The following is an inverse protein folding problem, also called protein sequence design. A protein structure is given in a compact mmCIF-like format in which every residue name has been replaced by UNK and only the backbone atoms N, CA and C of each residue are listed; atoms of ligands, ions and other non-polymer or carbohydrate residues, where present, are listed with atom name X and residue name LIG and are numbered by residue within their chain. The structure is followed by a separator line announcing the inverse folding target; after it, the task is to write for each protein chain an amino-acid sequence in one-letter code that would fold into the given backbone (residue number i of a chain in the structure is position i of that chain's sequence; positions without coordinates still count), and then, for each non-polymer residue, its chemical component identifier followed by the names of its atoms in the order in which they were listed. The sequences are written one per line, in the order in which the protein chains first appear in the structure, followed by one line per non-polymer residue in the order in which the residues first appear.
data_IF_984699038945
#
_entry.id   IF_984699038945
#
_cell.length_a   1.000
_cell.length_b   1.000
_cell.length_c   1.000
_cell.angle_alpha   90.00
_cell.angle_beta   90.00
_cell.angle_gamma   90.00
#
_symmetry.space_group_name_H-M   'P 1'
#
loop_
_entity.id
_entity.type
_entity.pdbx_description
1 polymer ?
#
# COMPACT_ATOMS: atom_id res chain seq x y z
N UNK A 1 43.73 -21.83 -61.80
CA UNK A 1 44.01 -22.19 -63.13
C UNK A 1 42.43 -22.52 -63.40
N UNK A 2 41.75 -22.08 -64.51
CA UNK A 2 40.33 -21.92 -64.72
C UNK A 2 40.38 -22.53 -65.43
N UNK A 3 39.44 -23.79 -65.26
CA UNK A 3 39.33 -24.73 -66.57
C UNK A 3 37.86 -24.48 -67.32
N UNK A 4 37.71 -24.30 -68.56
CA UNK A 4 36.89 -23.98 -69.77
C UNK A 4 36.37 -25.55 -69.59
N UNK A 5 35.12 -25.19 -68.80
CA UNK A 5 33.86 -27.01 -68.62
C UNK A 5 33.51 -26.99 -70.24
N UNK A 6 32.91 -25.74 -71.11
CA UNK A 6 32.37 -26.01 -72.21
C UNK A 6 33.43 -26.44 -72.83
N UNK A 7 34.77 -25.57 -73.17
CA UNK A 7 35.77 -26.43 -74.59
C UNK A 7 35.93 -28.06 -73.54
N UNK A 8 36.24 -28.62 -72.41
CA UNK A 8 35.99 -29.99 -71.64
C UNK A 8 35.11 -30.75 -72.69
N UNK A 9 34.27 -30.09 -71.96
CA UNK A 9 32.64 -31.41 -72.46
C UNK A 9 32.76 -31.37 -74.26
N UNK A 10 33.26 -30.53 -74.73
CA UNK A 10 33.24 -30.72 -76.33
C UNK A 10 34.31 -31.42 -76.81
N UNK A 11 35.29 -31.44 -76.41
CA UNK A 11 36.43 -32.50 -76.03
C UNK A 11 36.09 -33.87 -75.89
N UNK A 12 35.67 -33.98 -74.80
CA UNK A 12 34.89 -35.49 -74.47
C UNK A 12 33.92 -35.86 -75.12
N UNK A 13 33.33 -35.13 -75.62
CA UNK A 13 32.32 -35.32 -76.71
C UNK A 13 32.51 -36.15 -77.96
N UNK A 14 33.60 -35.41 -78.49
CA UNK A 14 34.26 -36.22 -79.64
C UNK A 14 35.22 -37.02 -79.79
N UNK A 15 35.66 -37.69 -78.02
CA UNK A 15 36.82 -38.32 -78.27
C UNK A 15 36.07 -40.01 -78.26
N UNK A 16 36.77 -40.76 -78.48
CA UNK A 16 36.42 -42.25 -78.77
C UNK A 16 35.12 -42.63 -77.73
N UNK A 17 34.03 -43.12 -77.75
CA UNK A 17 32.79 -42.98 -76.92
C UNK A 17 33.28 -44.55 -76.60
N UNK A 18 32.26 -45.44 -75.48
CA UNK A 18 32.31 -46.65 -75.27
C UNK A 18 33.14 -47.31 -73.93
N UNK A 19 33.21 -48.37 -73.71
CA UNK A 19 34.31 -48.67 -72.36
C UNK A 19 35.27 -48.97 -72.50
N UNK A 20 36.34 -48.47 -71.76
CA UNK A 20 37.86 -48.22 -71.69
C UNK A 20 38.48 -49.13 -71.56
N UNK A 21 39.17 -50.04 -71.36
CA UNK A 21 40.06 -50.96 -70.87
C UNK A 21 41.77 -50.49 -70.86
N UNK A 22 42.46 -50.78 -69.86
CA UNK A 22 44.16 -50.77 -70.24
C UNK A 22 44.53 -51.97 -71.32
N UNK A 23 45.64 -51.84 -71.59
CA UNK A 23 46.27 -52.46 -72.17
C UNK A 23 48.02 -52.57 -72.26
N UNK A 24 48.55 -53.26 -71.55
CA UNK A 24 49.99 -53.11 -71.74
C UNK A 24 50.81 -52.96 -73.13
N UNK A 25 50.96 -52.19 -73.76
CA UNK A 25 52.11 -52.31 -74.77
C UNK A 25 53.03 -51.31 -74.81
N UNK A 26 54.47 -51.69 -75.94
CA UNK A 26 55.38 -50.84 -75.95
C UNK A 26 55.30 -49.92 -76.81
N UNK A 27 53.13 -50.29 -77.73
CA UNK A 27 52.88 -48.99 -78.11
C UNK A 27 52.22 -47.97 -77.34
N UNK A 28 52.45 -46.75 -77.85
CA UNK A 28 51.40 -45.95 -76.70
C UNK A 28 50.10 -45.14 -77.94
N UNK A 29 49.08 -45.38 -77.31
CA UNK A 29 48.23 -44.91 -78.27
C UNK A 29 46.41 -45.71 -78.06
N UNK A 30 45.94 -45.05 -78.43
CA UNK A 30 44.23 -45.54 -78.58
C UNK A 30 43.79 -46.34 -79.60
N UNK A 31 43.62 -47.44 -79.07
CA UNK A 31 43.18 -48.34 -80.26
C UNK A 31 41.31 -49.48 -80.07
N UNK A 32 41.15 -48.91 -81.52
CA UNK A 32 39.70 -50.08 -81.57
C UNK A 32 40.07 -51.58 -82.02
N UNK A 33 39.22 -52.48 -81.16
CA UNK A 33 39.61 -53.88 -81.34
C UNK A 33 38.63 -54.47 -80.76
N UNK A 34 37.81 -55.42 -82.17
CA UNK A 34 37.34 -56.96 -81.36
C UNK A 34 38.03 -57.29 -80.31
N UNK A 35 37.78 -57.60 -79.19
CA UNK A 35 38.56 -58.29 -78.12
C UNK A 35 38.17 -59.73 -78.76
N UNK A 36 39.14 -60.35 -79.16
CA UNK A 36 39.02 -61.84 -79.74
C UNK A 36 38.43 -63.00 -78.46
N UNK A 37 38.29 -62.74 -77.42
CA UNK A 37 37.49 -63.57 -76.19
C UNK A 37 36.45 -63.25 -75.94
N UNK A 38 35.75 -62.25 -75.84
CA UNK A 38 34.57 -62.11 -76.15
C UNK A 38 33.28 -61.25 -76.62
N UNK A 39 34.05 -60.81 -78.23
CA UNK A 39 33.47 -60.88 -79.37
C UNK A 39 32.41 -59.03 -79.32
N UNK A 40 32.80 -58.47 -78.07
CA UNK A 40 32.36 -56.67 -78.07
C UNK A 40 33.56 -56.15 -78.23
N UNK A 41 33.23 -55.53 -79.53
CA UNK A 41 34.19 -54.01 -79.32
C UNK A 41 34.99 -53.36 -78.00
N UNK A 42 36.07 -52.97 -77.87
CA UNK A 42 36.38 -52.56 -76.72
C UNK A 42 37.42 -51.47 -76.95
N UNK A 43 37.91 -50.45 -76.46
CA UNK A 43 38.51 -49.17 -76.43
C UNK A 43 39.29 -49.65 -75.35
N UNK A 44 40.90 -49.84 -76.22
CA UNK A 44 42.29 -49.87 -75.20
C UNK A 44 43.26 -48.58 -75.09
N UNK A 45 42.87 -48.24 -73.90
CA UNK A 45 44.27 -47.28 -73.74
C UNK A 45 45.76 -48.07 -73.65
N UNK A 46 46.68 -47.86 -74.57
CA UNK A 46 47.76 -48.66 -74.72
C UNK A 46 48.90 -47.15 -74.39
N UNK A 47 49.92 -47.60 -73.21
CA UNK A 47 51.04 -46.72 -72.76
C UNK A 47 51.86 -47.50 -71.87
N UNK A 48 53.35 -47.39 -72.42
CA UNK A 48 54.40 -48.07 -71.74
C UNK A 48 53.88 -48.09 -70.25
N UNK A 49 53.86 -47.47 -69.83
CA UNK A 49 53.48 -47.74 -68.31
C UNK A 49 51.79 -47.86 -67.76
N UNK A 50 52.09 -49.26 -67.44
CA UNK A 50 50.64 -50.24 -66.78
C UNK A 50 49.54 -48.69 -65.95
N UNK A 51 50.23 -47.95 -65.34
CA UNK A 51 49.84 -47.32 -64.15
C UNK A 51 48.75 -46.14 -65.06
N UNK A 52 49.18 -45.45 -66.44
CA UNK A 52 49.27 -44.45 -66.75
C UNK A 52 47.97 -45.22 -67.83
N UNK A 53 48.05 -46.64 -68.12
CA UNK A 53 46.51 -47.14 -68.99
C UNK A 53 45.70 -47.12 -67.87
N UNK A 54 45.65 -47.49 -66.74
CA UNK A 54 44.87 -47.95 -66.16
C UNK A 54 44.20 -46.27 -65.99
N UNK A 55 44.69 -45.43 -65.38
CA UNK A 55 44.15 -43.86 -65.14
C UNK A 55 43.55 -43.28 -66.57
N UNK A 56 44.36 -43.51 -67.24
CA UNK A 56 43.53 -42.75 -68.97
C UNK A 56 41.95 -44.02 -69.07
N UNK A 57 42.37 -45.13 -68.91
CA UNK A 57 40.95 -46.33 -69.39
C UNK A 57 39.83 -45.61 -67.98
N UNK A 58 40.13 -44.99 -66.73
CA UNK A 58 39.37 -44.78 -65.86
C UNK A 58 38.68 -43.78 -66.12
N UNK A 59 39.43 -42.28 -66.39
CA UNK A 59 39.01 -40.86 -66.89
C UNK A 59 39.02 -41.08 -68.43
N UNK A 60 38.01 -42.08 -68.88
CA UNK A 60 37.65 -41.83 -70.05
C UNK A 60 36.64 -41.14 -69.89
N UNK A 61 36.34 -40.73 -71.80
CA UNK A 61 35.01 -39.49 -72.73
C UNK A 61 33.73 -39.67 -71.25
N UNK A 62 33.38 -40.93 -70.55
CA UNK A 62 32.28 -41.31 -70.16
C UNK A 62 32.21 -40.56 -69.01
N UNK A 63 33.03 -41.17 -68.36
CA UNK A 63 33.64 -40.38 -66.83
C UNK A 63 34.04 -39.16 -67.02
N UNK A 64 34.41 -38.34 -67.60
CA UNK A 64 34.59 -37.27 -67.81
C UNK A 64 33.20 -36.14 -67.72
N UNK A 65 32.28 -37.20 -68.87
CA UNK A 65 30.93 -35.92 -69.00
C UNK A 65 30.16 -36.49 -67.69
N UNK A 66 30.32 -37.55 -67.26
CA UNK A 66 30.01 -37.85 -65.79
C UNK A 66 29.99 -36.91 -64.67
N UNK A 67 31.17 -36.25 -64.42
CA UNK A 67 32.05 -35.48 -63.50
C UNK A 67 31.26 -33.80 -63.88
N UNK A 68 31.45 -33.67 -65.37
CA UNK A 68 31.16 -32.21 -65.41
C UNK A 68 29.94 -32.00 -65.27
N UNK A 69 28.55 -32.89 -65.41
CA UNK A 69 27.57 -33.15 -64.96
C UNK A 69 26.97 -32.57 -63.81
N UNK A 70 28.01 -33.91 -63.20
CA UNK A 70 27.88 -33.65 -61.60
C UNK A 70 28.25 -32.26 -61.13
N UNK A 71 29.31 -31.63 -61.82
CA UNK A 71 29.97 -30.19 -61.23
C UNK A 71 28.81 -29.30 -61.56
N UNK A 72 28.16 -29.34 -62.88
CA UNK A 72 27.01 -28.56 -63.18
C UNK A 72 25.94 -28.37 -62.34
N UNK A 73 25.56 -29.63 -61.62
CA UNK A 73 24.36 -29.86 -61.05
C UNK A 73 24.85 -29.01 -59.11
N UNK A 74 26.28 -29.35 -59.16
CA UNK A 74 26.69 -29.06 -57.55
C UNK A 74 26.51 -27.52 -57.90
N UNK A 75 27.22 -26.47 -59.04
CA UNK A 75 27.18 -25.33 -59.20
C UNK A 75 25.31 -24.58 -59.23
N UNK A 76 24.74 -25.26 -59.54
CA UNK A 76 23.22 -25.17 -59.24
C UNK A 76 22.64 -25.11 -58.05
N UNK A 77 22.78 -26.31 -57.21
CA UNK A 77 22.62 -26.17 -56.12
C UNK A 77 23.57 -25.02 -55.02
N UNK A 78 24.71 -24.51 -55.20
CA UNK A 78 25.17 -24.04 -54.64
C UNK A 78 24.61 -22.31 -54.98
N UNK A 79 24.20 -21.77 -56.41
CA UNK A 79 23.57 -20.84 -57.00
C UNK A 79 22.14 -20.74 -55.75
N UNK A 80 21.90 -21.90 -56.03
CA UNK A 80 20.06 -22.11 -55.19
C UNK A 80 20.01 -21.69 -53.77
N UNK A 81 21.25 -22.17 -53.06
CA UNK A 81 21.34 -22.03 -51.51
C UNK A 81 21.73 -20.78 -51.30
N UNK A 82 22.73 -19.96 -52.11
CA UNK A 82 23.01 -18.28 -52.01
C UNK A 82 22.02 -17.76 -52.00
N UNK A 83 20.81 -18.21 -53.27
CA UNK A 83 19.70 -17.02 -53.63
C UNK A 83 19.04 -17.14 -52.25
N UNK A 84 18.88 -18.25 -51.74
CA UNK A 84 17.91 -18.66 -50.22
C UNK A 84 18.54 -17.66 -49.19
N UNK A 85 19.84 -17.90 -49.17
CA UNK A 85 20.52 -17.36 -47.90
C UNK A 85 20.71 -15.69 -47.76
N UNK A 86 20.48 -15.06 -48.71
CA UNK A 86 20.17 -13.61 -49.42
C UNK A 86 18.78 -13.38 -49.07
N UNK A 87 17.95 -14.30 -48.84
CA UNK A 87 16.40 -13.87 -48.99
C UNK A 87 16.20 -14.25 -47.28
N UNK A 88 16.50 -15.36 -46.73
CA UNK A 88 16.85 -15.22 -45.29
C UNK A 88 17.43 -14.05 -44.56
N UNK A 89 18.72 -13.53 -45.08
CA UNK A 89 19.22 -12.82 -44.58
C UNK A 89 18.19 -11.07 -44.50
N UNK A 90 17.61 -11.35 -45.76
CA UNK A 90 16.56 -9.64 -45.73
C UNK A 90 15.35 -10.16 -44.55
N UNK A 91 14.74 -11.17 -45.00
CA UNK A 91 13.87 -11.53 -43.79
C UNK A 91 14.04 -11.22 -42.56
N UNK A 92 15.41 -11.95 -42.16
CA UNK A 92 16.04 -11.96 -40.69
C UNK A 92 15.86 -9.94 -40.36
N UNK A 93 16.33 -9.02 -40.80
CA UNK A 93 16.83 -7.61 -40.81
C UNK A 93 15.37 -7.68 -40.83
N UNK A 94 14.37 -7.58 -41.55
CA UNK A 94 12.71 -6.85 -41.54
C UNK A 94 12.37 -7.50 -40.12
N UNK A 95 12.17 -8.80 -39.78
CA UNK A 95 11.93 -9.57 -38.19
C UNK A 95 12.39 -8.65 -37.31
N UNK A 96 13.79 -8.47 -37.18
CA UNK A 96 14.74 -7.47 -36.38
C UNK A 96 13.61 -5.96 -36.45
N UNK A 97 13.52 -5.86 -37.07
CA UNK A 97 13.33 -4.17 -37.39
C UNK A 97 11.78 -4.34 -36.56
N UNK A 98 10.84 -5.06 -37.21
CA UNK A 98 9.91 -5.42 -36.47
C UNK A 98 9.55 -5.47 -35.25
N UNK A 99 10.13 -5.93 -34.70
CA UNK A 99 11.26 -6.41 -33.10
C UNK A 99 11.06 -4.85 -32.08
N UNK A 100 12.33 -4.31 -33.04
CA UNK A 100 12.52 -3.14 -31.92
C UNK A 100 11.50 -2.08 -31.98
N UNK A 101 10.48 -2.21 -33.49
CA UNK A 101 9.26 -1.48 -33.32
C UNK A 101 8.61 -1.94 -32.10
N UNK A 102 8.00 -2.93 -31.85
CA UNK A 102 7.43 -3.71 -31.07
C UNK A 102 7.77 -3.03 -29.48
N UNK A 103 8.69 -3.52 -29.54
CA UNK A 103 9.66 -3.28 -28.00
C UNK A 103 9.57 -1.64 -27.99
N UNK A 104 9.51 -1.05 -28.63
CA UNK A 104 9.35 0.88 -28.64
C UNK A 104 7.92 0.68 -27.86
N UNK A 105 7.16 0.03 -28.79
CA UNK A 105 5.69 0.29 -28.34
C UNK A 105 5.26 0.23 -26.83
N UNK A 106 6.23 -0.69 -26.63
CA UNK A 106 6.07 -1.64 -25.80
C UNK A 106 6.54 -0.86 -24.25
N UNK A 107 7.70 -0.14 -24.72
CA UNK A 107 7.83 0.87 -23.41
C UNK A 107 7.78 2.35 -23.64
N UNK A 108 6.90 2.69 -24.71
CA UNK A 108 6.42 3.53 -24.68
C UNK A 108 4.75 3.97 -24.21
N UNK A 109 4.10 2.30 -24.01
CA UNK A 109 3.22 2.47 -22.82
C UNK A 109 3.32 1.97 -21.94
N UNK A 110 4.39 1.38 -21.19
CA UNK A 110 4.64 1.19 -20.09
C UNK A 110 4.79 2.04 -19.36
N UNK A 111 5.21 3.33 -20.14
CA UNK A 111 5.71 4.83 -19.32
C UNK A 111 3.93 5.47 -19.39
N UNK A 112 3.43 4.97 -19.99
CA UNK A 112 2.27 5.73 -19.65
C UNK A 112 1.26 5.21 -18.96
N UNK A 113 1.42 4.02 -18.72
CA UNK A 113 0.64 3.11 -17.62
C UNK A 113 1.22 3.66 -16.03
N UNK A 114 2.57 3.48 -16.08
CA UNK A 114 3.53 4.34 -14.77
C UNK A 114 2.76 5.46 -15.11
N UNK A 115 2.77 6.70 -15.81
CA UNK A 115 1.92 7.56 -15.45
C UNK A 115 0.77 7.56 -14.85
N UNK A 116 -0.38 6.98 -15.32
CA UNK A 116 -1.76 6.92 -14.93
C UNK A 116 -1.67 6.49 -13.83
N UNK A 117 -1.19 5.29 -13.27
CA UNK A 117 -0.81 4.66 -11.63
C UNK A 117 -0.45 5.91 -10.83
N UNK A 118 0.80 7.02 -11.15
CA UNK A 118 0.94 7.53 -10.12
C UNK A 118 0.28 8.74 -9.96
N UNK A 119 -0.34 9.26 -11.05
CA UNK A 119 -1.44 9.86 -10.91
C UNK A 119 -2.70 9.56 -10.16
N UNK A 120 -2.83 8.29 -10.29
CA UNK A 120 -4.27 7.71 -9.66
C UNK A 120 -3.21 7.46 -8.31
N UNK A 121 -2.54 7.26 -7.78
CA UNK A 121 -1.82 7.40 -6.64
C UNK A 121 -1.84 8.26 -5.45
N UNK A 122 -1.58 9.75 -6.35
CA UNK A 122 -1.57 10.89 -5.82
C UNK A 122 -3.07 10.99 -5.61
N UNK A 123 -4.01 10.70 -6.48
CA UNK A 123 -5.52 10.94 -5.94
C UNK A 123 -5.89 10.68 -4.77
N UNK A 124 -5.85 9.25 -4.97
CA UNK A 124 -5.95 8.43 -3.02
C UNK A 124 -5.31 9.06 -2.46
N UNK A 125 -4.15 9.21 -1.98
CA UNK A 125 -3.22 9.71 -1.09
C UNK A 125 -4.22 11.31 -0.83
N UNK A 126 -4.59 12.31 -1.83
CA UNK A 126 -5.35 13.24 -1.32
C UNK A 126 -6.61 12.68 -0.77
N UNK A 127 -6.97 11.99 -1.05
CA UNK A 127 -8.49 11.99 -0.30
C UNK A 127 -8.39 11.34 0.75
N UNK A 128 -7.28 9.89 0.95
CA UNK A 128 -7.02 9.67 2.46
C UNK A 128 -6.67 10.42 3.52
N UNK A 129 -5.89 11.65 3.04
CA UNK A 129 -5.91 12.68 4.15
C UNK A 129 -6.73 13.72 4.37
N UNK A 130 -7.98 13.56 3.41
CA UNK A 130 -9.27 14.67 3.11
C UNK A 130 -9.98 13.93 4.15
N UNK A 131 -9.97 12.37 4.35
CA UNK A 131 -11.17 11.55 4.41
C UNK A 131 -10.50 11.67 6.62
N UNK A 132 -9.40 11.50 6.85
CA UNK A 132 -8.52 11.50 7.81
C UNK A 132 -9.21 12.69 8.10
N UNK A 133 -8.67 14.19 7.63
CA UNK A 133 -8.94 15.43 8.36
C UNK A 133 -10.48 15.31 8.88
N UNK A 134 -11.58 15.05 7.96
CA UNK A 134 -13.03 14.73 8.39
C UNK A 134 -13.42 14.03 9.43
N UNK A 135 -12.53 12.86 9.87
CA UNK A 135 -12.76 12.22 10.71
C UNK A 135 -12.22 12.96 12.02
N UNK A 136 -11.07 13.54 11.83
CA UNK A 136 -10.69 14.53 13.30
C UNK A 136 -12.19 15.36 13.52
N UNK A 137 -12.57 16.43 11.91
CA UNK A 137 -13.06 17.50 12.14
C UNK A 137 -14.73 16.68 13.15
N UNK A 138 -15.17 15.56 12.60
CA UNK A 138 -16.62 14.83 13.12
C UNK A 138 -16.29 15.00 14.91
N UNK A 139 -14.70 14.19 15.40
CA UNK A 139 -14.74 13.84 16.39
C UNK A 139 -14.61 14.68 17.10
N UNK A 140 -13.97 16.05 16.74
CA UNK A 140 -13.89 17.44 17.61
C UNK A 140 -15.25 17.85 17.64
N UNK A 141 -16.33 18.11 16.73
CA UNK A 141 -17.05 18.23 17.16
C UNK A 141 -18.26 17.58 17.79
N UNK A 142 -17.96 16.11 17.89
CA UNK A 142 -18.86 15.40 18.68
C UNK A 142 -18.43 15.44 19.88
N UNK A 143 -17.06 15.87 20.27
CA UNK A 143 -16.81 15.91 21.63
C UNK A 143 -17.24 17.21 22.22
N UNK A 144 -17.30 18.40 21.19
CA UNK A 144 -17.67 19.59 21.92
C UNK A 144 -19.07 19.52 21.87
N UNK A 145 -20.08 18.54 21.33
CA UNK A 145 -21.81 18.79 21.36
C UNK A 145 -21.57 17.93 22.64
N UNK A 146 -20.96 17.22 23.09
CA UNK A 146 -21.09 15.50 23.97
C UNK A 146 -20.71 16.74 25.64
N UNK A 147 -19.65 17.61 25.53
CA UNK A 147 -19.27 18.94 26.70
C UNK A 147 -20.83 19.49 26.60
N UNK A 148 -21.64 20.09 25.90
CA UNK A 148 -22.30 21.05 25.45
C UNK A 148 -23.69 20.56 26.71
N UNK A 149 -23.86 19.04 26.04
CA UNK A 149 -24.97 18.04 26.72
C UNK A 149 -24.90 17.77 27.75
N UNK A 150 -23.26 17.56 28.04
CA UNK A 150 -23.37 17.13 29.67
C UNK A 150 -23.54 18.20 30.62
N UNK A 151 -23.14 19.87 30.22
CA UNK A 151 -22.77 21.12 30.74
C UNK A 151 -24.49 20.79 30.99
N UNK A 152 -25.59 20.96 30.50
CA UNK A 152 -27.11 21.03 30.45
C UNK A 152 -28.01 19.93 30.85
N UNK A 153 -27.16 18.65 30.58
CA UNK A 153 -27.94 17.22 31.35
C UNK A 153 -27.53 17.03 32.58
N UNK A 154 -26.51 17.14 32.77
CA UNK A 154 -25.32 16.32 33.44
C UNK A 154 -24.73 15.15 33.64
N UNK A 155 -25.07 14.04 31.96
CA UNK A 155 -24.64 13.18 31.96
C UNK A 155 -24.13 13.25 29.91
N UNK A 156 -23.15 12.01 30.01
CA UNK A 156 -22.67 12.83 28.78
C UNK A 156 -23.58 11.46 28.16
N UNK A 157 -23.50 11.96 26.86
CA UNK A 157 -24.50 11.32 25.18
C UNK A 157 -24.10 10.23 25.21
N UNK A 158 -24.75 8.65 24.88
CA UNK A 158 -24.31 8.26 24.15
C UNK A 158 -24.78 8.28 22.74
N UNK A 159 -23.99 8.43 21.88
CA UNK A 159 -24.07 8.60 20.66
C UNK A 159 -24.57 7.06 19.57
N UNK A 160 -25.62 7.25 18.88
CA UNK A 160 -25.45 5.57 18.23
C UNK A 160 -26.56 5.78 17.13
N UNK A 161 -26.69 4.92 16.22
CA UNK A 161 -27.58 5.57 15.08
C UNK A 161 -29.15 6.05 15.08
N UNK A 162 -29.42 5.58 16.06
CA UNK A 162 -30.71 6.10 16.47
C UNK A 162 -31.10 7.15 17.32
N UNK A 163 -29.41 7.61 17.89
CA UNK A 163 -29.58 9.14 18.76
C UNK A 163 -28.39 10.13 18.54
N UNK A 164 -28.47 10.89 17.57
CA UNK A 164 -27.38 11.50 16.91
C UNK A 164 -27.26 13.51 17.32
N UNK A 165 -26.71 13.55 16.42
CA UNK A 165 -26.31 15.19 17.24
C UNK A 165 -27.40 15.80 16.90
N UNK A 166 -28.85 16.22 16.20
CA UNK A 166 -30.14 16.73 16.33
C UNK A 166 -31.18 16.44 17.73
N UNK A 167 -30.86 15.37 18.20
CA UNK A 167 -31.73 14.35 19.45
C UNK A 167 -31.21 14.96 20.50
N UNK A 168 -30.13 15.30 20.53
CA UNK A 168 -29.03 15.43 21.51
C UNK A 168 -29.55 17.27 21.92
N UNK A 169 -29.18 18.06 20.96
CA UNK A 169 -29.76 19.13 20.88
C UNK A 169 -31.26 19.31 21.44
N UNK A 170 -32.20 18.55 20.80
CA UNK A 170 -33.41 18.74 21.41
C UNK A 170 -33.78 18.45 22.72
N UNK A 171 -33.25 17.79 23.41
CA UNK A 171 -32.89 17.50 24.48
C UNK A 171 -32.07 18.52 25.37
N UNK A 172 -31.26 19.21 25.21
CA UNK A 172 -31.04 20.43 25.47
C UNK A 172 -31.67 21.15 25.62
N UNK A 173 -32.27 21.81 24.80
CA UNK A 173 -33.31 22.72 24.64
C UNK A 173 -34.78 22.61 25.46
N UNK A 174 -34.78 21.09 25.68
CA UNK A 174 -36.12 20.90 26.83
C UNK A 174 -35.58 21.06 28.13
N UNK A 175 -34.32 20.86 28.39
CA UNK A 175 -33.91 21.06 29.77
C UNK A 175 -33.77 22.64 29.86
N UNK A 176 -33.51 23.53 28.77
CA UNK A 176 -33.15 24.85 29.38
C UNK A 176 -34.51 25.34 29.27
N UNK A 177 -35.59 24.86 28.37
CA UNK A 177 -37.23 25.33 28.62
C UNK A 177 -37.80 25.51 29.96
N UNK A 178 -37.05 24.01 30.44
CA UNK A 178 -37.65 23.28 31.86
C UNK A 178 -36.90 24.35 33.21
N UNK A 179 -35.89 24.90 32.99
CA UNK A 179 -34.96 25.38 33.49
C UNK A 179 -35.53 27.06 33.90
N UNK A 180 -35.83 27.65 33.01
CA UNK A 180 -36.33 29.13 32.52
C UNK A 180 -37.76 28.93 33.11
N UNK A 181 -38.61 27.55 33.43
CA UNK A 181 -40.00 28.00 33.36
C UNK A 181 -40.02 27.96 35.23
N UNK A 182 -38.70 27.16 35.70
CA UNK A 182 -38.65 26.94 36.86
C UNK A 182 -37.92 28.50 38.06
N UNK A 183 -36.72 29.21 36.93
CA UNK A 183 -36.64 30.36 37.26
C UNK A 183 -37.57 31.87 37.58
N UNK A 184 -38.40 31.28 36.50
CA UNK A 184 -39.19 32.62 36.53
C UNK A 184 -40.51 32.84 37.26
N UNK A 185 -40.70 31.56 38.16
CA UNK A 185 -41.35 31.21 39.24
C UNK A 185 -41.02 32.02 40.49
N UNK A 186 -41.05 33.73 40.76
CA UNK A 186 -41.60 33.82 41.91
C UNK A 186 -42.99 33.09 42.15
N UNK A 187 -42.73 32.21 43.03
CA UNK A 187 -43.66 30.86 43.60
C UNK A 187 -44.89 31.98 44.06
N UNK A 188 -46.07 31.64 43.40
CA UNK A 188 -47.78 32.38 43.78
C UNK A 188 -47.39 32.58 45.48
N UNK A 189 -46.78 31.58 46.35
CA UNK A 189 -46.43 31.59 47.31
C UNK A 189 -45.47 32.43 48.05
N UNK A 190 -44.52 33.01 47.33
CA UNK A 190 -43.41 33.90 47.32
C UNK A 190 -44.11 35.35 46.98
N UNK A 191 -44.59 35.57 46.29
CA UNK A 191 -45.41 36.76 45.67
C UNK A 191 -46.64 37.28 46.94
N UNK A 192 -47.30 36.12 47.34
CA UNK A 192 -48.26 35.77 48.96
C UNK A 192 -47.91 36.91 49.96
N UNK A 193 -46.17 36.25 50.13
CA UNK A 193 -45.71 36.38 51.49
C UNK A 193 -45.13 37.36 51.54
N UNK A 194 -44.50 38.06 50.31
CA UNK A 194 -44.37 39.32 50.37
C UNK A 194 -45.31 40.30 50.64
N UNK A 195 -46.39 40.03 49.63
CA UNK A 195 -47.75 40.65 50.13
C UNK A 195 -48.57 41.25 51.56
N UNK A 196 -48.06 39.68 52.14
CA UNK A 196 -48.68 39.87 53.50
C UNK A 196 -48.03 40.52 54.38
N UNK A 197 -46.58 40.28 54.14
CA UNK A 197 -45.25 41.16 54.57
C UNK A 197 -45.52 42.76 54.71
N UNK A 198 -46.02 43.01 53.53
CA UNK A 198 -46.60 44.30 53.42
C UNK A 198 -47.40 45.18 53.69
N UNK A 199 -48.68 44.20 54.02
CA UNK A 199 -49.55 44.37 54.78
C UNK A 199 -49.28 44.65 56.08
N UNK A 200 -48.56 43.27 56.84
CA UNK A 200 -48.25 43.53 58.29
C UNK A 200 -47.32 44.74 58.41
N UNK A 201 -46.36 45.30 57.78
CA UNK A 201 -45.44 46.47 58.29
C UNK A 201 -46.82 47.79 58.44
N UNK A 202 -47.14 47.42 57.18
CA UNK A 202 -48.72 49.12 56.87
C UNK A 202 -49.76 48.50 58.91
N UNK A 203 -49.57 47.62 58.78
CA UNK A 203 -50.33 47.28 60.36
C UNK A 203 -49.54 47.47 61.59
N UNK A 204 -48.38 47.21 61.87
CA UNK A 204 -47.58 48.00 62.33
C UNK A 204 -47.39 49.20 62.83
N UNK A 205 -46.98 50.08 62.01
CA UNK A 205 -47.32 51.43 61.51
C UNK A 205 -48.53 52.18 62.50
N UNK A 206 -49.35 51.32 61.83
CA UNK A 206 -50.55 52.27 62.50
C UNK A 206 -50.92 51.85 63.54
N UNK A 207 -50.71 50.66 64.18
CA UNK A 207 -50.34 50.54 66.23
C UNK A 207 -49.52 51.39 66.45
N UNK A 208 -48.85 51.53 65.95
CA UNK A 208 -47.37 52.75 66.89
C UNK A 208 -48.07 54.16 66.80
N UNK A 209 -48.72 54.27 66.04
CA UNK A 209 -49.23 55.40 65.55
C UNK A 209 -50.57 55.85 66.09
N UNK A 210 -51.04 54.55 66.58
CA UNK A 210 -52.66 54.88 67.59
C UNK A 210 -51.72 54.66 69.14
N UNK A 211 -50.76 54.48 69.61
CA UNK A 211 -50.28 54.39 70.69
C UNK A 211 -50.42 52.88 71.16
N UNK A 212 -50.36 52.00 70.48
CA UNK A 212 -50.76 50.43 70.94
C UNK A 212 -49.26 50.02 70.42
N UNK A 213 -48.30 49.86 71.47
CA UNK A 213 -46.92 49.40 70.75
C UNK A 213 -46.73 47.63 71.43
N UNK A 214 -48.05 47.75 71.73
CA UNK A 214 -47.84 45.70 72.40
C UNK A 214 -48.23 44.79 71.27
N UNK A 215 -49.45 45.71 70.44
CA UNK A 215 -50.10 44.55 69.51
C UNK A 215 -48.43 45.25 68.26
N UNK A 216 -48.57 46.17 67.86
CA UNK A 216 -47.01 46.43 67.18
C UNK A 216 -46.05 45.30 67.29
N UNK A 217 -45.69 44.76 68.59
CA UNK A 217 -44.21 44.29 69.05
C UNK A 217 -45.19 42.62 68.67
N UNK A 218 -46.36 42.25 69.33
CA UNK A 218 -47.35 41.02 68.85
C UNK A 218 -46.95 40.75 67.34
N UNK A 219 -47.35 41.55 66.39
CA UNK A 219 -47.48 41.53 65.08
C UNK A 219 -46.19 41.29 64.40
N UNK A 220 -44.88 41.78 64.76
CA UNK A 220 -43.43 41.84 64.38
C UNK A 220 -43.30 40.66 64.79
N UNK A 221 -43.32 40.00 66.18
CA UNK A 221 -42.60 38.86 66.57
C UNK A 221 -43.38 37.63 65.82
N UNK A 222 -44.44 37.48 65.43
CA UNK A 222 -45.30 36.86 64.55
C UNK A 222 -44.28 36.25 63.11
N UNK A 223 -44.10 37.69 62.42
CA UNK A 223 -43.45 38.22 61.00
C UNK A 223 -41.88 37.74 61.32
N UNK A 224 -41.13 37.70 62.36
CA UNK A 224 -40.07 37.33 62.71
C UNK A 224 -39.57 35.79 62.89
N UNK A 225 -40.81 35.47 63.25
CA UNK A 225 -40.54 33.60 63.13
C UNK A 225 -40.94 33.30 61.49
N UNK A 226 -41.91 33.64 61.36
CA UNK A 226 -42.75 33.44 59.62
C UNK A 226 -41.19 33.65 58.41
N UNK A 227 -40.00 34.54 58.70
CA UNK A 227 -39.26 34.88 58.13
C UNK A 227 -37.96 34.07 58.07
N UNK A 228 -37.85 33.63 59.77
CA UNK A 228 -36.88 32.44 59.89
C UNK A 228 -37.09 31.28 59.78
N UNK A 229 -38.62 30.87 59.06
CA UNK A 229 -38.54 29.55 58.62
C UNK A 229 -38.32 29.62 57.43
N UNK A 230 -39.12 30.89 56.59
CA UNK A 230 -38.54 30.64 55.15
C UNK A 230 -37.08 31.14 54.46
N UNK A 231 -36.22 31.33 55.99
CA UNK A 231 -34.97 31.29 55.30
C UNK A 231 -34.06 29.78 55.67
N UNK A 232 -34.74 29.04 56.13
CA UNK A 232 -34.37 27.78 56.41
C UNK A 232 -34.51 26.95 55.19
N UNK A 233 -35.86 27.29 54.67
CA UNK A 233 -35.78 26.67 53.59
C UNK A 233 -35.61 27.37 52.20
N UNK A 234 -34.79 28.13 52.19
CA UNK A 234 -33.94 29.03 51.04
C UNK A 234 -32.28 28.43 50.96
N UNK A 235 -32.29 28.48 52.21
CA UNK A 235 -30.61 27.74 52.80
C UNK A 235 -30.52 26.58 51.95
N UNK A 236 -31.53 25.35 52.50
CA UNK A 236 -31.71 24.49 51.77
C UNK A 236 -31.64 24.21 50.05
N UNK A 237 -32.47 25.34 49.75
CA UNK A 237 -32.26 25.18 47.85
C UNK A 237 -31.47 25.68 47.52
N UNK A 238 -30.64 26.63 47.71
CA UNK A 238 -29.31 26.77 47.70
C UNK A 238 -27.85 25.83 47.51
N UNK A 239 -28.33 24.91 48.68
CA UNK A 239 -26.72 23.48 49.07
C UNK A 239 -27.16 22.50 47.89
N UNK A 240 -28.33 22.44 46.77
CA UNK A 240 -28.92 21.79 45.87
C UNK A 240 -28.78 22.35 44.40
N UNK A 241 -28.84 23.58 44.92
CA UNK A 241 -28.62 24.47 42.70
C UNK A 241 -26.94 24.82 43.05
N UNK A 242 -26.32 23.82 41.57
CA UNK A 242 -25.09 24.29 41.17
C UNK A 242 -24.03 22.97 41.93
N UNK A 243 -24.01 22.33 41.93
CA UNK A 243 -22.65 21.60 41.93
C UNK A 243 -21.68 21.89 40.69
N UNK A 244 -20.80 22.80 40.89
CA UNK A 244 -20.25 23.25 40.05
C UNK A 244 -18.59 22.18 40.25
N UNK A 245 -18.56 20.50 39.94
CA UNK A 245 -17.77 20.12 40.01
C UNK A 245 -16.52 21.18 39.41
N UNK A 246 -15.74 21.53 40.47
CA UNK A 246 -14.30 21.29 40.37
C UNK A 246 -13.72 20.49 39.07
N UNK A 247 -13.12 20.84 38.09
CA UNK A 247 -12.97 20.31 36.70
C UNK A 247 -11.10 19.82 37.44
N UNK A 248 -10.79 19.24 38.11
CA UNK A 248 -9.64 18.70 37.98
C UNK A 248 -8.81 18.59 36.89
N UNK A 249 -8.13 20.06 36.72
CA UNK A 249 -7.36 19.90 35.30
C UNK A 249 -6.70 18.62 35.90
N UNK A 250 -6.78 17.76 34.77
CA UNK A 250 -6.61 16.55 34.39
C UNK A 250 -5.33 17.13 33.09
N UNK A 251 -4.34 17.44 33.42
CA UNK A 251 -3.49 18.41 32.41
C UNK A 251 -3.21 17.12 31.11
N UNK A 252 -3.57 17.51 30.16
CA UNK A 252 -3.48 16.36 29.17
C UNK A 252 -2.22 16.45 28.36
N UNK A 253 -1.43 15.89 28.76
CA UNK A 253 -0.32 15.51 28.28
C UNK A 253 -0.22 14.34 27.41
N UNK A 254 -0.87 13.57 27.37
CA UNK A 254 -0.88 12.10 26.79
C UNK A 254 -1.68 11.94 25.88
N UNK A 255 -1.00 12.31 24.85
CA UNK A 255 -1.46 12.16 23.03
C UNK A 255 -1.01 11.50 22.89
N UNK A 256 -1.15 9.38 22.95
CA UNK A 256 -1.23 8.89 22.32
C UNK A 256 -0.13 7.65 23.00
N UNK A 257 -0.89 7.77 24.36
CA UNK A 257 -0.19 6.47 25.06
C UNK A 257 -1.37 5.83 25.95
N UNK A 258 -0.74 4.30 25.34
CA UNK A 258 -1.81 2.43 25.78
C UNK A 258 -1.88 3.06 27.37
N UNK A 259 -3.46 2.50 27.96
CA UNK A 259 -3.69 2.53 28.95
C UNK A 259 -2.58 1.08 29.77
N UNK A 260 -2.25 1.16 30.72
CA UNK A 260 -2.38 0.20 31.70
C UNK A 260 -2.80 -0.82 31.95
N UNK A 261 -1.86 -1.93 31.59
CA UNK A 261 -2.40 -3.36 31.29
C UNK A 261 -1.45 -4.09 30.63
N UNK A 262 -1.96 -5.37 30.39
CA UNK A 262 -1.23 -6.24 28.79
C UNK A 262 -1.96 -5.75 27.63
N UNK A 263 -0.71 -5.35 27.26
CA UNK A 263 -1.36 -4.86 25.67
C UNK A 263 0.06 -5.50 24.73
N UNK A 264 -0.31 -6.55 23.44
CA UNK A 264 0.08 -6.68 22.12
C UNK A 264 1.64 -6.10 22.41
N UNK A 265 2.39 -6.82 22.06
CA UNK A 265 3.97 -6.42 21.32
C UNK A 265 3.80 -5.53 20.09
N UNK A 266 2.54 -5.59 19.61
CA UNK A 266 2.62 -4.82 17.58
C UNK A 266 1.89 -3.83 18.51
N UNK A 267 1.40 -3.49 19.66
CA UNK A 267 0.43 -2.05 19.51
C UNK A 267 1.25 -0.83 20.59
N UNK A 268 2.35 -1.52 21.13
CA UNK A 268 3.13 -0.77 22.00
C UNK A 268 3.67 0.65 21.16
N UNK A 269 3.51 1.46 21.63
CA UNK A 269 3.66 2.90 21.11
C UNK A 269 4.88 3.55 21.67
N UNK A 270 5.90 4.48 21.40
CA UNK A 270 6.79 5.13 21.72
C UNK A 270 6.25 6.33 22.83
N UNK A 271 6.93 5.84 23.99
CA UNK A 271 6.29 7.06 25.26
C UNK A 271 5.11 5.59 26.02
N UNK A 272 5.95 4.41 25.67
CA UNK A 272 4.82 3.79 26.86
C UNK A 272 6.05 3.15 28.44
N UNK A 273 5.50 3.35 28.92
CA UNK A 273 6.08 2.72 29.97
C UNK A 273 5.67 0.91 29.96
N UNK A 274 6.50 0.08 30.10
CA UNK A 274 6.41 -1.69 30.30
C UNK A 274 7.40 -1.70 31.12
N UNK A 275 6.85 -2.83 31.54
CA UNK A 275 7.64 -3.72 32.97
C UNK A 275 7.91 -5.21 32.34
N UNK A 276 8.86 -4.95 32.37
CA UNK A 276 9.97 -6.19 31.80
C UNK A 276 11.06 -6.65 32.94
N UNK A 277 10.85 -7.69 33.11
CA UNK A 277 11.55 -8.68 34.29
C UNK A 277 11.32 -7.83 35.84
N UNK A 278 10.29 -7.07 36.13
CA UNK A 278 10.13 -6.33 37.22
C UNK A 278 10.16 -5.02 36.79
N UNK A 279 11.14 -4.18 36.07
CA UNK A 279 12.07 -3.52 35.98
C UNK A 279 10.63 -2.36 35.25
N UNK A 280 10.29 -0.99 35.33
CA UNK A 280 10.30 -0.33 34.24
C UNK A 280 10.61 0.71 33.17
N UNK A 281 10.38 0.47 32.22
CA UNK A 281 11.05 1.01 31.02
C UNK A 281 10.56 1.94 29.93
N UNK A 282 10.81 3.06 30.04
CA UNK A 282 10.40 4.10 28.84
C UNK A 282 10.62 3.29 27.48
N UNK A 283 10.03 3.18 26.38
CA UNK A 283 9.85 3.04 25.11
C UNK A 283 9.93 4.05 24.23
N UNK A 284 11.78 4.07 23.64
CA UNK A 284 11.71 4.84 22.74
C UNK A 284 11.59 4.72 21.33
N UNK A 285 11.46 3.19 20.69
CA UNK A 285 11.19 3.26 19.43
C UNK A 285 11.00 1.74 19.23
N UNK A 286 10.33 1.43 18.44
CA UNK A 286 9.15 0.34 18.32
C UNK A 286 9.74 -0.09 16.52
N UNK A 287 9.83 -1.64 16.48
CA UNK A 287 10.38 -1.66 15.34
C UNK A 287 10.14 -3.54 15.16
N UNK A 288 9.07 -3.55 13.65
CA UNK A 288 8.25 -4.40 13.45
C UNK A 288 9.03 -5.28 12.58
N UNK A 289 9.42 -6.04 12.51
CA UNK A 289 9.35 -7.38 10.89
C UNK A 289 8.32 -8.42 10.96
N UNK A 290 8.61 -9.03 10.23
CA UNK A 290 7.55 -10.07 9.58
C UNK A 290 6.65 -11.26 10.67
N UNK A 291 7.44 -11.37 11.53
CA UNK A 291 7.37 -12.12 13.09
C UNK A 291 7.58 -11.59 14.45
N UNK A 292 8.14 -10.46 14.38
CA UNK A 292 9.11 -10.31 15.54
C UNK A 292 8.62 -8.62 15.90
N UNK A 293 8.96 -8.54 17.22
CA UNK A 293 8.75 -6.87 17.88
C UNK A 293 10.16 -6.80 18.63
N UNK A 294 10.52 -5.39 18.22
CA UNK A 294 11.48 -5.01 19.15
C UNK A 294 11.41 -3.84 19.87
N UNK A 295 11.33 -3.54 20.97
CA UNK A 295 11.30 -2.49 21.53
C UNK A 295 12.37 -1.88 22.28
N UNK A 296 12.81 -0.39 21.82
CA UNK A 296 13.84 -0.23 22.46
C UNK A 296 13.36 0.79 23.41
N UNK A 297 14.52 0.85 24.71
CA UNK A 297 13.99 1.37 26.02
C UNK A 297 15.06 2.73 26.01
N UNK A 298 14.33 3.69 26.70
CA UNK A 298 15.08 4.61 27.14
C UNK A 298 16.01 4.40 28.14
N UNK A 299 17.78 4.46 27.77
CA UNK A 299 18.93 3.79 28.62
C UNK A 299 19.64 2.74 27.95
N UNK A 300 19.27 2.27 26.63
CA UNK A 300 20.03 1.34 25.82
C UNK A 300 19.60 0.10 25.62
N UNK A 301 18.59 -0.26 26.41
CA UNK A 301 17.75 -1.65 26.63
C UNK A 301 17.19 -2.00 25.44
N UNK A 302 17.28 -3.42 24.89
CA UNK A 302 15.64 -3.84 23.96
C UNK A 302 15.05 -4.90 24.47
N UNK A 303 14.06 -5.37 23.93
CA UNK A 303 12.85 -6.00 24.39
C UNK A 303 12.98 -6.55 22.48
N UNK A 304 12.99 -7.77 22.53
CA UNK A 304 12.78 -8.84 21.74
C UNK A 304 11.82 -9.56 21.93
N UNK A 305 10.87 -9.61 21.07
CA UNK A 305 9.35 -10.40 21.08
C UNK A 305 8.97 -10.74 19.87
N UNK A 306 7.88 -12.29 20.38
CA UNK A 306 6.73 -12.08 19.02
C UNK A 306 5.73 -11.03 19.08
N UNK A 307 5.30 -11.52 17.53
CA UNK A 307 4.33 -9.80 16.94
C UNK A 307 3.03 -10.23 18.33
N UNK A 308 2.41 -11.23 18.72
CA UNK A 308 1.42 -11.40 19.75
C UNK A 308 2.26 -12.00 21.23
N UNK A 309 2.94 -11.55 21.72
CA UNK A 309 3.46 -11.41 22.53
C UNK A 309 2.76 -10.43 24.26
N UNK A 310 1.86 -11.01 24.77
CA UNK A 310 1.60 -9.86 26.02
C UNK A 310 2.75 -9.09 26.79
N UNK A 311 2.69 -7.86 26.94
CA UNK A 311 3.68 -6.92 27.26
C UNK A 311 2.66 -6.38 28.44
N UNK A 312 3.20 -6.12 29.79
CA UNK A 312 2.89 -5.11 30.73
C UNK A 312 3.31 -3.90 30.55
N UNK A 313 1.82 -3.05 30.20
CA UNK A 313 1.86 -1.52 30.17
C UNK A 313 1.46 -0.67 31.61
N UNK A 314 2.05 -0.28 31.88
CA UNK A 314 2.08 0.47 33.01
C UNK A 314 1.93 2.30 33.13
N UNK A 315 1.37 2.58 34.12
CA UNK A 315 1.04 3.82 34.04
C UNK A 315 2.93 4.58 34.46
N UNK A 316 2.97 5.84 33.84
CA UNK A 316 4.19 6.86 34.10
C UNK A 316 4.93 6.89 35.63
N UNK A 317 5.80 6.09 35.82
CA UNK A 317 5.92 6.46 37.38
C UNK A 317 6.27 7.74 37.92
N UNK A 318 5.56 8.25 38.77
CA UNK A 318 5.36 9.29 39.36
C UNK A 318 6.46 9.61 40.01
N UNK A 319 7.37 10.96 39.57
CA UNK A 319 8.81 10.77 39.94
C UNK A 319 8.58 11.34 41.68
N UNK A 320 8.83 10.26 42.52
CA UNK A 320 9.14 10.26 43.61
C UNK A 320 10.73 10.93 43.51
N UNK A 321 11.12 12.18 43.87
CA UNK A 321 12.58 12.53 43.78
C UNK A 321 13.76 11.65 44.37
N UNK A 322 14.12 11.01 43.28
CA UNK A 322 15.08 10.50 43.59
C UNK A 322 16.55 11.31 43.35
N UNK A 323 17.23 12.07 44.37
CA UNK A 323 18.37 12.67 44.17
C UNK A 323 19.32 11.32 43.46
N UNK A 324 19.67 11.82 42.25
CA UNK A 324 20.94 11.83 41.63
C UNK A 324 22.22 11.85 42.54
N UNK A 325 23.09 10.33 43.20
CA UNK A 325 23.88 10.92 44.02
C UNK A 325 24.84 10.32 42.59
N UNK A 326 25.70 11.09 42.04
CA UNK A 326 27.15 11.31 40.74
C UNK A 326 28.12 9.67 41.68
N UNK A 327 28.44 9.29 40.26
CA UNK A 327 30.05 9.60 39.69
C UNK A 327 29.43 8.99 38.07
#
# INVERSE_FOLDING_TARGET
MNIDKRALREVAEKATPGNWRRTSSLFNGITVTPFSLCGEEVMLAHTVEKRDAEFIAAANPATMLALLDENIQLQRGKDAIEAVALVLRDDMRQAREQLAAAEKRNAEQREYYEGVIADGGKRIAELENSETQLINERDAAESALADMYQAATGERPEWSNMFGFADAVDVVEERLATLEANQSQTTPTGIQLITEAIGAHGYIVGCLLQGRPDLALEESRKWVSAFGQAAEIVSAQDAAGIGVKQQEDSVDSDVGRNQPGMVVAVHIDAGDFVKVKGQVFEVEETDFDDHDVTLWFVGGNALKCAAGCPVEVVSAPVAAGIKVKGE
#
